data_IF_956105160160
#
_entry.id   IF_956105160160
#
_cell.length_a   1.000
_cell.length_b   1.000
_cell.length_c   1.000
_cell.angle_alpha   90.00
_cell.angle_beta   90.00
_cell.angle_gamma   90.00
#
_symmetry.space_group_name_H-M   'P 1'
#
loop_
_entity.id
_entity.type
_entity.pdbx_description
1 polymer ?
#
# COMPACT_ATOMS: atom_id res chain seq x y z
N UNK A 1 11.44 -28.12 16.00
CA UNK A 1 10.34 -27.59 15.41
C UNK A 1 10.74 -26.94 13.95
N UNK A 2 9.77 -28.39 13.18
CA UNK A 2 10.24 -28.57 11.93
C UNK A 2 9.39 -27.59 10.81
N UNK A 3 10.47 -26.84 10.24
CA UNK A 3 9.24 -25.55 9.33
C UNK A 3 8.57 -26.55 8.53
N UNK A 4 7.53 -25.75 7.85
CA UNK A 4 6.51 -26.87 6.63
C UNK A 4 6.64 -25.28 5.86
N UNK A 5 7.22 -25.51 4.62
CA UNK A 5 6.69 -24.66 3.27
C UNK A 5 4.60 -24.79 3.18
N UNK A 6 3.79 -23.60 3.89
CA UNK A 6 2.47 -24.10 3.27
C UNK A 6 2.27 -23.23 2.11
N UNK A 7 2.78 -22.08 1.38
CA UNK A 7 2.79 -21.95 0.23
C UNK A 7 4.01 -21.33 -0.64
N UNK A 8 3.78 -21.14 -1.66
CA UNK A 8 4.92 -20.60 -2.64
C UNK A 8 4.23 -19.31 -3.62
N UNK A 9 5.06 -18.13 -3.18
CA UNK A 9 4.61 -17.01 -4.16
C UNK A 9 5.63 -16.95 -5.24
N UNK A 10 5.37 -16.46 -6.40
CA UNK A 10 6.47 -16.22 -7.82
C UNK A 10 6.56 -14.95 -7.90
N UNK A 11 7.44 -13.55 -7.69
CA UNK A 11 7.16 -12.58 -8.05
C UNK A 11 8.22 -12.33 -8.89
N UNK A 12 8.09 -11.57 -10.14
CA UNK A 12 9.06 -11.25 -11.03
C UNK A 12 9.44 -9.60 -11.26
N UNK A 13 10.21 -9.66 -12.18
CA UNK A 13 11.21 -8.30 -11.65
C UNK A 13 12.22 -7.93 -10.83
N UNK A 14 12.49 -9.02 -10.38
CA UNK A 14 13.51 -8.60 -9.25
C UNK A 14 14.78 -8.61 -9.57
N UNK A 15 15.42 -7.50 -9.59
CA UNK A 15 16.87 -7.83 -9.98
C UNK A 15 17.88 -7.49 -8.99
N UNK A 16 18.95 -7.97 -9.22
CA UNK A 16 20.34 -8.04 -8.80
C UNK A 16 20.31 -6.60 -7.87
N UNK A 17 20.32 -6.18 -6.40
CA UNK A 17 20.56 -4.88 -5.40
C UNK A 17 19.34 -4.16 -5.48
N UNK A 18 18.34 -5.09 -5.73
CA UNK A 18 16.78 -4.92 -5.15
C UNK A 18 16.68 -5.39 -3.82
N UNK A 19 16.19 -4.37 -2.95
CA UNK A 19 16.02 -4.05 -1.84
C UNK A 19 14.11 -4.78 -1.76
N UNK A 20 13.90 -5.36 -0.48
CA UNK A 20 12.60 -5.91 -0.20
C UNK A 20 12.32 -5.80 1.06
N UNK A 21 11.06 -6.41 1.49
CA UNK A 21 10.72 -5.95 2.34
C UNK A 21 9.12 -6.75 2.65
N UNK A 22 8.85 -7.29 3.77
CA UNK A 22 7.64 -8.23 4.00
C UNK A 22 6.94 -7.77 5.51
N UNK A 23 5.59 -7.21 5.63
CA UNK A 23 5.14 -6.73 6.73
C UNK A 23 3.50 -7.53 6.61
N UNK A 24 3.38 -7.39 8.46
CA UNK A 24 1.57 -7.93 8.13
C UNK A 24 0.92 -6.80 8.97
N UNK A 25 -0.24 -7.27 8.31
CA UNK A 25 -1.12 -5.74 7.90
C UNK A 25 -1.80 -5.03 7.31
N UNK A 26 -2.81 -4.35 7.27
CA UNK A 26 -2.76 -3.26 6.64
C UNK A 26 -2.00 -1.92 6.67
N UNK A 27 -2.01 -1.95 7.60
CA UNK A 27 -1.26 -0.48 8.14
C UNK A 27 0.03 -0.85 7.74
N UNK A 28 0.84 0.35 7.93
CA UNK A 28 2.11 0.62 8.18
C UNK A 28 3.25 -0.28 9.17
N UNK A 29 2.24 0.14 9.92
CA UNK A 29 2.50 -0.78 11.68
C UNK A 29 2.08 -2.00 11.66
N UNK A 30 3.05 -3.09 11.59
CA UNK A 30 3.16 -4.53 11.87
C UNK A 30 2.30 -4.57 12.53
N UNK A 31 1.28 -5.73 12.70
CA UNK A 31 0.18 -6.56 12.78
C UNK A 31 0.38 -7.92 13.52
N UNK A 32 0.68 -8.29 14.32
CA UNK A 32 0.65 -10.06 14.51
C UNK A 32 -0.33 -10.57 14.27
N UNK A 33 -0.27 -11.61 14.06
CA UNK A 33 -1.39 -12.18 13.62
C UNK A 33 -2.55 -11.90 12.73
N UNK A 34 -1.73 -10.77 12.05
CA UNK A 34 -2.68 -10.65 10.85
C UNK A 34 -2.75 -11.50 9.47
N UNK A 35 -3.82 -11.94 8.84
CA UNK A 35 -3.44 -12.63 7.42
C UNK A 35 -3.36 -12.03 6.45
N UNK A 36 -2.92 -10.54 6.33
CA UNK A 36 -2.82 -9.69 4.91
C UNK A 36 -0.87 -10.05 5.24
N UNK A 37 -0.48 -10.33 4.30
CA UNK A 37 0.71 -9.91 4.23
C UNK A 37 0.80 -9.23 3.09
N UNK A 38 2.16 -7.79 3.19
CA UNK A 38 2.25 -6.88 2.49
C UNK A 38 3.88 -7.53 2.10
N UNK A 39 4.21 -7.55 1.02
CA UNK A 39 5.54 -7.80 0.39
C UNK A 39 5.53 -6.47 -0.52
N UNK A 40 6.45 -5.73 -0.86
CA UNK A 40 7.38 -4.67 -1.22
C UNK A 40 9.32 -5.07 -1.83
N UNK A 41 9.00 -5.09 -3.42
CA UNK A 41 10.51 -4.86 -3.25
C UNK A 41 10.62 -3.39 -4.47
N UNK A 42 12.05 -3.04 -4.57
CA UNK A 42 12.71 -2.16 -5.53
C UNK A 42 13.69 -1.67 -5.18
N UNK A 43 13.95 -1.02 -6.32
CA UNK A 43 15.87 -0.43 -6.95
C UNK A 43 16.69 0.47 -5.75
N UNK A 44 16.70 0.73 -5.07
CA UNK A 44 17.27 2.27 -4.31
C UNK A 44 17.96 3.01 -4.93
N UNK A 45 17.58 4.44 -5.76
CA UNK A 45 18.10 5.27 -6.35
C UNK A 45 17.02 6.71 -6.14
N UNK A 46 17.98 7.74 -6.34
CA UNK A 46 16.87 8.72 -6.51
C UNK A 46 15.61 8.52 -6.57
N UNK A 47 14.73 9.04 -6.14
CA UNK A 47 12.88 8.72 -6.51
C UNK A 47 13.19 6.83 -5.98
N UNK A 48 13.05 6.53 -5.11
CA UNK A 48 12.66 4.76 -4.51
C UNK A 48 11.24 4.22 -5.29
N UNK A 49 11.55 3.97 -6.35
CA UNK A 49 10.32 3.08 -6.85
C UNK A 49 10.16 1.35 -6.38
N UNK A 50 8.97 1.34 -5.92
CA UNK A 50 8.86 -0.32 -5.36
C UNK A 50 7.58 -0.76 -5.87
N UNK A 51 7.63 -1.69 -6.56
CA UNK A 51 6.21 -2.82 -6.55
C UNK A 51 5.97 -3.48 -4.95
N UNK A 52 5.08 -3.46 -4.91
CA UNK A 52 3.44 -3.75 -3.75
C UNK A 52 3.07 -4.65 -4.27
N UNK A 53 2.60 -5.47 -3.06
CA UNK A 53 1.62 -6.87 -3.01
C UNK A 53 1.65 -6.86 -1.73
N UNK A 54 -0.01 -6.90 -2.15
CA UNK A 54 -0.70 -7.27 -0.68
C UNK A 54 -1.59 -8.54 -0.98
N UNK A 55 -1.07 -9.67 0.04
CA UNK A 55 -1.90 -10.87 -0.09
C UNK A 55 -2.31 -11.53 1.10
N UNK A 56 -3.21 -12.46 1.00
CA UNK A 56 -4.16 -12.38 2.15
C UNK A 56 -4.06 -14.05 2.05
N UNK A 57 -3.75 -14.43 3.46
CA UNK A 57 -3.45 -15.88 3.92
C UNK A 57 -4.37 -16.65 4.46
N UNK A 58 -5.45 -17.35 3.96
CA UNK A 58 -6.03 -18.13 4.45
C UNK A 58 -6.37 -19.50 4.34
N UNK A 59 -5.98 -20.52 5.47
CA UNK A 59 -6.48 -21.99 5.80
C UNK A 59 -4.94 -22.33 4.69
N UNK A 60 -3.84 -22.12 4.43
CA UNK A 60 -2.82 -22.18 4.05
C UNK A 60 -2.78 -22.25 2.44
N UNK A 61 -3.94 -21.32 1.93
CA UNK A 61 -4.03 -20.70 0.56
C UNK A 61 -3.66 -18.78 0.51
N UNK A 62 -3.15 -19.11 -0.37
CA UNK A 62 -2.60 -17.30 -0.41
C UNK A 62 -3.23 -17.05 -2.32
N UNK A 63 -3.75 -15.68 -1.46
CA UNK A 63 -4.61 -14.26 -2.42
C UNK A 63 -3.70 -13.80 -2.72
N UNK A 64 -3.67 -13.02 -3.84
CA UNK A 64 -3.13 -11.89 -4.06
C UNK A 64 -4.29 -10.58 -4.06
N UNK A 65 -4.87 -9.60 -3.33
CA UNK A 65 -5.92 -9.19 -3.30
C UNK A 65 -5.36 -7.78 -4.02
N UNK A 66 -4.07 -7.36 -3.46
CA UNK A 66 -4.00 -5.81 -4.24
C UNK A 66 -2.52 -5.69 -5.09
N UNK A 67 -2.32 -5.36 -6.28
CA UNK A 67 -1.06 -4.95 -6.42
C UNK A 67 -0.53 -3.60 -6.90
N UNK A 68 0.25 -2.56 -6.84
CA UNK A 68 0.32 -1.31 -6.87
C UNK A 68 2.03 -0.72 -7.13
N UNK A 69 2.00 -0.27 -7.42
CA UNK A 69 3.39 0.87 -7.63
C UNK A 69 3.42 1.83 -6.63
N UNK A 70 4.77 2.28 -6.04
CA UNK A 70 4.45 3.53 -4.96
C UNK A 70 6.16 4.08 -5.40
N UNK A 71 6.26 5.57 -5.18
CA UNK A 71 7.40 6.10 -5.00
C UNK A 71 7.52 7.33 -3.53
N UNK A 72 9.15 7.35 -3.16
CA UNK A 72 9.27 7.63 -2.69
C UNK A 72 10.55 8.82 -2.80
N UNK A 73 10.83 10.00 -2.33
CA UNK A 73 11.78 10.82 -2.44
C UNK A 73 11.62 12.32 -1.30
N UNK A 74 12.44 11.63 -0.26
CA UNK A 74 12.67 12.25 0.71
C UNK A 74 11.33 12.90 1.43
N UNK A 75 10.27 11.82 1.70
CA UNK A 75 9.24 12.32 1.58
C UNK A 75 8.01 12.68 1.05
N UNK A 76 8.16 13.09 -0.01
CA UNK A 76 7.20 13.33 -1.26
C UNK A 76 7.23 11.71 -2.46
N UNK A 77 6.19 12.26 -2.56
CA UNK A 77 6.03 11.00 -3.87
C UNK A 77 4.36 10.54 -3.99
N UNK A 78 4.36 9.18 -4.26
CA UNK A 78 3.29 8.56 -4.07
C UNK A 78 2.79 6.86 -3.82
N UNK A 79 1.99 6.13 -3.30
CA UNK A 79 1.67 5.57 -2.59
C UNK A 79 0.44 4.61 -2.31
N UNK A 80 0.07 3.77 -1.90
CA UNK A 80 -1.27 3.63 -1.70
C UNK A 80 -1.22 3.35 -0.14
N UNK A 81 -2.42 3.99 0.86
CA UNK A 81 -3.07 4.12 1.82
C UNK A 81 -4.28 2.87 2.04
N UNK A 82 -4.33 2.21 3.08
CA UNK A 82 -5.55 1.55 3.27
C UNK A 82 -6.34 1.79 4.30
N UNK A 83 -7.16 1.85 4.48
CA UNK A 83 -8.09 2.26 5.32
C UNK A 83 -9.30 1.43 5.89
N UNK A 84 -8.78 0.77 7.27
CA UNK A 84 -10.12 -0.54 7.84
C UNK A 84 -10.60 0.49 9.18
N UNK A 85 -11.98 0.66 8.75
CA UNK A 85 -13.13 1.17 9.19
C UNK A 85 -12.82 0.46 10.68
N UNK A 86 -13.17 -0.89 10.83
CA UNK A 86 -13.73 -1.72 11.40
C UNK A 86 -12.50 -2.06 12.65
N UNK A 87 -11.23 -1.66 12.19
CA UNK A 87 -10.06 -1.46 13.15
C UNK A 87 -9.38 -3.34 13.78
N UNK A 88 -10.70 -4.19 13.01
CA UNK A 88 -10.55 -5.27 13.27
C UNK A 88 -8.77 -5.87 12.58
N UNK A 89 -8.00 -7.13 13.27
CA UNK A 89 -7.32 -7.66 12.39
C UNK A 89 -7.41 -8.56 11.03
N UNK A 90 -8.57 -8.90 10.80
CA UNK A 90 -9.21 -9.59 10.00
C UNK A 90 -10.54 -8.80 9.76
N UNK A 91 -10.58 -7.98 8.90
CA UNK A 91 -11.86 -7.43 8.73
C UNK A 91 -12.55 -8.01 7.64
N UNK A 92 -14.08 -7.69 7.22
CA UNK A 92 -14.21 -8.65 5.73
C UNK A 92 -14.24 -7.19 4.77
N UNK A 93 -14.30 -6.16 4.97
CA UNK A 93 -14.15 -5.23 3.81
C UNK A 93 -12.79 -4.35 4.70
N UNK A 94 -12.17 -3.42 3.72
CA UNK A 94 -11.52 -2.44 3.95
C UNK A 94 -11.42 -1.35 2.26
N UNK A 95 -10.82 -0.40 2.56
CA UNK A 95 -10.63 0.52 1.53
C UNK A 95 -9.33 1.07 1.18
N UNK A 96 -9.08 1.21 0.21
CA UNK A 96 -7.75 1.55 -0.06
C UNK A 96 -7.78 3.43 -1.56
N UNK A 97 -7.04 3.99 -0.90
CA UNK A 97 -7.01 5.16 -2.20
C UNK A 97 -5.38 5.51 -2.89
N UNK A 98 -4.81 5.96 -3.34
CA UNK A 98 -4.13 6.58 -3.97
C UNK A 98 -3.61 7.96 -3.74
N UNK A 99 -2.11 7.99 -2.98
CA UNK A 99 -1.84 9.07 -2.19
C UNK A 99 -0.47 9.69 -2.80
N UNK A 100 -0.67 11.37 -3.19
CA UNK A 100 0.52 11.81 -3.87
C UNK A 100 0.57 13.04 -2.67
N UNK A 101 1.75 13.30 -2.48
CA UNK A 101 2.25 14.68 -2.06
C UNK A 101 3.25 15.28 -3.11
N UNK A 102 3.30 16.17 -3.25
CA UNK A 102 4.06 16.26 -4.52
C UNK A 102 4.54 17.58 -4.09
N UNK A 103 6.06 17.99 -4.16
CA UNK A 103 6.45 19.98 -3.96
C UNK A 103 5.85 20.53 -4.55
N UNK A 104 5.61 21.89 -4.33
CA UNK A 104 5.26 23.31 -4.69
C UNK A 104 7.08 23.64 -5.34
N UNK A 105 6.98 24.06 -6.78
CA UNK A 105 7.82 24.32 -7.26
C UNK A 105 8.45 25.96 -6.88
N UNK A 106 7.78 26.76 -6.20
CA UNK A 106 8.15 28.01 -5.66
C UNK A 106 8.32 27.92 -4.37
N UNK A 107 8.00 26.98 -3.50
CA UNK A 107 8.67 26.85 -1.72
C UNK A 107 8.48 25.46 -1.61
N UNK A 108 9.74 25.36 -1.12
CA UNK A 108 10.36 23.65 -0.24
C UNK A 108 9.73 23.48 0.43
N UNK A 109 9.08 24.01 1.29
CA UNK A 109 8.50 23.45 2.64
C UNK A 109 6.69 23.28 2.31
N UNK A 110 6.35 23.36 0.95
CA UNK A 110 5.10 23.39 0.95
C UNK A 110 4.81 22.66 -0.25
N UNK A 111 3.54 21.65 -0.21
CA UNK A 111 2.97 20.79 -1.74
C UNK A 111 1.77 20.53 -1.36
N UNK A 112 1.57 19.26 -2.34
CA UNK A 112 -0.14 19.40 -2.94
C UNK A 112 -0.06 18.19 -2.44
N UNK A 113 -0.63 18.09 -1.57
CA UNK A 113 -1.52 16.55 -1.36
C UNK A 113 -2.79 15.76 -2.48
N UNK A 114 -2.75 14.84 -2.89
CA UNK A 114 -3.75 14.70 -4.04
C UNK A 114 -4.10 13.28 -3.52
N UNK A 115 -5.81 12.92 -3.87
CA UNK A 115 -6.19 11.40 -3.47
C UNK A 115 -6.91 11.00 -5.06
N UNK A 116 -6.64 9.52 -5.18
CA UNK A 116 -7.06 9.37 -6.59
C UNK A 116 -7.14 7.57 -6.14
N UNK A 117 -7.97 7.31 -7.19
CA UNK A 117 -8.23 5.23 -7.25
C UNK A 117 -8.44 4.83 -6.18
N UNK A 118 -9.58 5.66 -5.25
CA UNK A 118 -10.70 4.98 -4.01
C UNK A 118 -11.14 3.81 -4.53
N UNK A 119 -10.52 2.87 -3.68
CA UNK A 119 -11.23 1.65 -4.14
C UNK A 119 -11.86 1.03 -2.97
N UNK A 120 -13.27 -0.37 -2.70
CA UNK A 120 -13.39 -1.01 -1.87
C UNK A 120 -12.95 -2.67 -2.06
N UNK A 121 -12.41 -3.06 -1.07
CA UNK A 121 -11.87 -4.95 -0.79
C UNK A 121 -13.19 -5.57 -0.06
N UNK A 122 -13.86 -6.32 -0.73
CA UNK A 122 -15.10 -7.28 0.25
C UNK A 122 -14.17 -8.63 0.37
N UNK A 123 -14.53 -9.00 1.50
CA UNK A 123 -14.67 -10.38 1.61
C UNK A 123 -15.92 -11.25 1.15
N UNK A 124 -16.09 -11.94 0.02
CA UNK A 124 -16.79 -12.39 -0.58
C UNK A 124 -16.71 -13.97 -1.08
N UNK A 125 -17.52 -14.83 0.14
CA UNK A 125 -17.11 -16.55 0.79
C UNK A 125 -15.59 -16.32 0.93
N UNK A 126 -14.58 -16.79 0.30
CA UNK A 126 -13.13 -16.74 0.50
C UNK A 126 -12.67 -15.95 -0.04
N UNK A 127 -12.92 -15.41 -0.91
CA UNK A 127 -12.13 -14.56 -2.22
C UNK A 127 -12.24 -13.10 -1.56
N UNK A 128 -11.36 -12.47 -1.96
CA UNK A 128 -11.06 -11.21 -1.73
C UNK A 128 -11.31 -10.22 -3.15
N UNK A 129 -12.30 -9.21 -3.01
CA UNK A 129 -13.17 -8.87 -4.42
C UNK A 129 -12.63 -7.30 -4.23
N UNK A 130 -12.48 -6.57 -5.19
CA UNK A 130 -11.81 -5.12 -5.43
C UNK A 130 -13.17 -4.69 -6.29
N UNK A 131 -13.54 -3.57 -5.77
CA UNK A 131 -14.43 -2.79 -6.41
C UNK A 131 -13.97 -0.78 -6.53
N UNK A 132 -14.03 -0.25 -7.83
CA UNK A 132 -13.46 0.91 -7.75
C UNK A 132 -14.89 1.68 -7.16
N UNK A 133 -14.02 3.27 -6.59
CA UNK A 133 -14.95 3.79 -6.18
C UNK A 133 -15.44 5.46 -6.63
N UNK A 134 -13.95 5.67 -7.68
CA UNK A 134 -13.72 6.63 -7.68
C UNK A 134 -13.56 6.27 -9.69
N UNK A 135 -13.47 7.10 -10.95
CA UNK A 135 -12.72 6.55 -12.36
C UNK A 135 -11.39 6.51 -11.84
N UNK A 136 -10.59 5.66 -12.91
CA UNK A 136 -9.30 5.27 -12.87
C UNK A 136 -9.23 6.88 -13.20
N UNK A 137 -7.33 7.06 -12.54
CA UNK A 137 -7.06 8.32 -12.24
C UNK A 137 -7.78 9.51 -11.82
N UNK A 138 -8.75 9.59 -11.30
CA UNK A 138 -9.50 11.10 -11.05
C UNK A 138 -8.98 11.06 -9.50
N UNK A 139 -8.70 12.58 -9.67
CA UNK A 139 -8.45 12.83 -8.72
C UNK A 139 -9.97 13.66 -8.01
N UNK A 140 -10.10 12.72 -6.30
CA UNK A 140 -11.47 13.09 -5.89
C UNK A 140 -11.08 14.47 -4.56
N UNK A 141 -9.49 14.67 -4.09
CA UNK A 141 -9.52 15.52 -3.25
C UNK A 141 -8.02 15.82 -3.68
N UNK A 142 -8.02 17.54 -2.95
CA UNK A 142 -6.41 18.52 -3.26
C UNK A 142 -6.42 19.47 -2.26
N UNK A 143 -5.90 19.49 -1.69
CA UNK A 143 -5.16 20.05 -0.64
C UNK A 143 -4.07 20.89 -0.71
N UNK A 144 -3.67 21.85 -0.73
CA UNK A 144 -1.61 22.69 -0.20
C UNK A 144 -2.13 22.65 0.95
N UNK A 145 -0.43 22.36 1.43
CA UNK A 145 -0.24 21.98 2.95
C UNK A 145 1.50 21.85 2.96
N UNK A 146 1.83 22.23 4.36
CA UNK A 146 2.98 22.18 4.44
C UNK A 146 3.32 20.87 4.41
N UNK A 147 4.52 20.55 4.32
CA UNK A 147 5.82 19.17 4.51
C UNK A 147 5.10 19.18 5.71
N UNK A 148 5.45 19.72 6.77
CA UNK A 148 5.58 18.97 8.27
C UNK A 148 4.16 19.45 8.32
N UNK A 149 3.36 19.74 8.16
CA UNK A 149 1.60 19.54 8.47
C UNK A 149 1.25 18.20 7.79
N UNK A 150 1.64 17.85 6.61
CA UNK A 150 1.43 16.66 5.78
C UNK A 150 2.33 15.38 6.69
N UNK A 151 3.17 15.56 7.00
CA UNK A 151 3.76 14.39 8.43
C UNK A 151 3.40 14.20 9.69
N UNK A 152 2.88 15.38 10.21
CA UNK A 152 2.15 15.31 11.51
C UNK A 152 0.79 14.80 11.69
N UNK A 153 0.08 14.36 10.35
CA UNK A 153 -0.85 13.88 10.74
C UNK A 153 -1.29 12.24 10.62
N UNK A 154 0.51 11.80 10.05
CA UNK A 154 0.53 10.19 10.49
C UNK A 154 0.77 9.35 11.54
#
# INVERSE_FOLDING_TARGET
KTKTVSSRISIKGIEKGSEWGASLGLASATTKNSPFIHISFGYPACGYNQNNYLYYLKNKTVQLVHEWSSMSDSGWGGWVEFVNPSAKVNPDSFYCKTVFFEPDDNDENMGTVKYSDSMVFRLIGNQWKKQPLTKEDQTYFEKKMSFDDFHSQK
#
